data_IF_967035934356
#
_entry.id   IF_967035934356
#
_cell.length_a   1.000
_cell.length_b   1.000
_cell.length_c   1.000
_cell.angle_alpha   90.00
_cell.angle_beta   90.00
_cell.angle_gamma   90.00
#
_symmetry.space_group_name_H-M   'P 1'
#
loop_
_entity.id
_entity.type
_entity.pdbx_description
1 polymer ?
#
# COMPACT_ATOMS: atom_id res chain seq x y z
N UNK A 1 -26.77 -0.05 5.99
CA UNK A 1 -26.28 0.94 6.38
C UNK A 1 -24.60 1.88 5.98
N UNK A 2 -23.45 0.97 6.33
CA UNK A 2 -22.32 1.41 6.14
C UNK A 2 -22.15 1.33 4.65
N UNK A 3 -22.50 0.36 3.73
CA UNK A 3 -22.32 0.13 2.62
C UNK A 3 -23.26 1.20 1.35
N UNK A 4 -24.55 1.27 2.09
CA UNK A 4 -25.60 2.32 1.60
C UNK A 4 -24.81 3.86 2.05
N UNK A 5 -24.71 4.49 2.63
CA UNK A 5 -23.48 5.42 2.93
C UNK A 5 -22.30 5.73 2.10
N UNK A 6 -21.48 4.78 2.02
CA UNK A 6 -20.12 4.59 0.94
C UNK A 6 -21.29 4.23 -0.61
N UNK A 7 -22.28 4.13 -0.83
CA UNK A 7 -22.75 4.26 -2.22
C UNK A 7 -23.14 5.61 -2.68
N UNK A 8 -23.64 6.46 -1.51
CA UNK A 8 -24.06 7.92 -1.66
C UNK A 8 -23.01 8.63 -2.38
N UNK A 9 -22.09 8.65 -1.92
CA UNK A 9 -20.80 9.42 -2.00
C UNK A 9 -20.30 9.08 -3.68
N UNK A 10 -20.07 7.67 -4.22
CA UNK A 10 -19.82 7.23 -4.85
C UNK A 10 -20.41 7.24 -5.76
N UNK A 11 -21.27 7.99 -7.17
CA UNK A 11 -21.89 7.39 -7.78
C UNK A 11 -21.44 6.25 -9.01
N UNK A 12 -22.14 4.75 -8.92
CA UNK A 12 -21.68 3.42 -9.34
C UNK A 12 -22.89 3.73 -10.37
N UNK A 13 -22.19 3.54 -11.77
CA UNK A 13 -23.41 3.59 -13.09
C UNK A 13 -23.85 1.82 -12.74
N UNK A 14 -25.13 1.47 -12.97
CA UNK A 14 -25.70 0.38 -13.02
C UNK A 14 -25.44 -1.15 -14.23
N UNK A 15 -25.13 -2.10 -13.43
CA UNK A 15 -24.43 -3.55 -14.36
C UNK A 15 -25.35 -3.48 -15.82
N UNK A 16 -24.19 -3.78 -16.74
CA UNK A 16 -25.05 -4.10 -18.05
C UNK A 16 -24.33 -5.55 -18.50
N UNK A 17 -25.06 -5.83 -19.39
CA UNK A 17 -24.64 -7.50 -19.75
C UNK A 17 -23.41 -8.04 -20.67
N UNK A 18 -22.57 -9.21 -20.10
CA UNK A 18 -22.22 -9.99 -20.94
C UNK A 18 -20.77 -9.24 -21.28
N UNK A 19 -19.56 -9.46 -20.86
CA UNK A 19 -18.50 -9.33 -21.47
C UNK A 19 -18.30 -9.74 -22.56
N UNK A 20 -17.68 -8.97 -23.87
CA UNK A 20 -16.18 -9.70 -24.59
C UNK A 20 -15.28 -10.08 -24.34
N UNK A 21 -14.56 -11.24 -24.66
CA UNK A 21 -13.15 -10.99 -24.34
C UNK A 21 -11.87 -9.77 -24.79
N UNK A 22 -11.34 -9.15 -24.29
CA UNK A 22 -10.70 -7.88 -24.75
C UNK A 22 -8.73 -8.46 -24.14
N UNK A 23 -8.19 -9.43 -25.08
CA UNK A 23 -6.71 -9.35 -24.90
C UNK A 23 -6.23 -8.17 -25.95
N UNK A 24 -5.58 -6.76 -24.82
CA UNK A 24 -4.91 -5.93 -25.43
C UNK A 24 -3.84 -6.15 -25.88
N UNK A 25 -3.29 -6.80 -27.17
CA UNK A 25 -2.09 -6.94 -27.64
C UNK A 25 -1.70 -4.93 -28.39
N UNK A 26 -0.69 -4.90 -29.01
CA UNK A 26 -0.19 -3.77 -29.44
C UNK A 26 -1.14 -3.23 -30.25
N UNK A 27 -1.62 -3.87 -31.44
CA UNK A 27 -2.19 -3.22 -32.40
C UNK A 27 -4.01 -2.84 -32.09
N UNK A 28 -4.23 -4.00 -30.59
CA UNK A 28 -5.60 -3.46 -30.09
C UNK A 28 -5.52 -2.47 -29.08
N UNK A 29 -4.65 -2.04 -28.43
CA UNK A 29 -4.06 -0.75 -27.81
C UNK A 29 -4.66 0.68 -28.53
N UNK A 30 -3.68 0.29 -30.47
CA UNK A 30 -3.35 1.58 -30.70
C UNK A 30 -5.46 2.31 -31.70
N UNK A 31 -5.69 0.70 -31.90
CA UNK A 31 -7.09 0.89 -32.35
C UNK A 31 -8.19 1.32 -31.26
N UNK A 32 -8.22 0.88 -30.09
CA UNK A 32 -8.84 1.48 -29.07
C UNK A 32 -8.66 2.97 -28.56
N UNK A 33 -7.53 3.23 -28.70
CA UNK A 33 -7.08 4.98 -28.92
C UNK A 33 -7.31 5.88 -29.80
N UNK A 34 -7.28 5.16 -31.06
CA UNK A 34 -7.85 5.91 -31.98
C UNK A 34 -10.05 5.90 -32.04
N UNK A 35 -10.16 5.23 -31.52
CA UNK A 35 -12.24 4.70 -31.57
C UNK A 35 -12.25 6.02 -30.05
N UNK A 36 -11.29 6.17 -29.20
CA UNK A 36 -11.59 6.72 -28.11
C UNK A 36 -11.04 8.47 -28.37
N UNK A 37 -10.14 8.56 -29.15
CA UNK A 37 -9.73 9.97 -29.57
C UNK A 37 -8.84 10.44 -28.52
N UNK A 38 -8.22 9.62 -27.75
CA UNK A 38 -6.88 9.45 -27.16
C UNK A 38 -5.86 9.39 -27.21
N UNK A 39 -4.78 10.67 -27.04
CA UNK A 39 -3.82 10.49 -27.46
C UNK A 39 -2.84 10.25 -25.96
N UNK A 40 -1.74 9.37 -25.80
CA UNK A 40 -1.71 9.35 -24.45
C UNK A 40 -0.93 10.16 -23.74
N UNK A 41 -1.34 10.72 -22.61
CA UNK A 41 -0.71 11.88 -21.89
C UNK A 41 0.27 11.30 -20.87
N UNK A 42 1.66 11.96 -21.37
CA UNK A 42 2.72 12.28 -21.04
C UNK A 42 2.82 13.14 -19.26
N UNK A 43 1.78 13.97 -19.09
CA UNK A 43 1.81 14.34 -18.27
C UNK A 43 0.61 13.74 -17.15
N UNK A 44 0.08 12.93 -17.63
CA UNK A 44 -0.68 11.87 -16.53
C UNK A 44 -0.08 10.92 -16.76
N UNK A 45 1.05 10.58 -17.30
CA UNK A 45 2.13 8.98 -17.42
C UNK A 45 1.25 7.86 -17.61
N UNK A 46 0.57 7.92 -18.46
CA UNK A 46 -0.09 7.26 -19.22
C UNK A 46 0.53 6.18 -19.95
N UNK A 47 1.05 5.02 -19.58
CA UNK A 47 1.41 3.82 -20.09
C UNK A 47 0.81 2.66 -20.40
N UNK A 48 0.40 2.02 -21.48
CA UNK A 48 -0.76 1.20 -21.74
C UNK A 48 0.45 -0.06 -21.57
N UNK A 49 -0.10 -1.42 -20.44
CA UNK A 49 0.63 -2.49 -20.89
C UNK A 49 -0.46 -3.55 -22.02
N UNK A 50 0.82 -3.96 -22.77
CA UNK A 50 0.31 -4.97 -24.11
C UNK A 50 0.20 -6.70 -24.27
N UNK A 51 1.94 -6.40 -23.24
CA UNK A 51 2.28 -7.99 -23.05
C UNK A 51 0.75 -8.61 -21.86
N UNK A 52 0.08 -9.61 -22.69
CA UNK A 52 -0.54 -10.48 -22.08
C UNK A 52 -0.10 -11.55 -20.99
N UNK A 53 1.02 -12.22 -20.96
CA UNK A 53 1.61 -12.98 -20.13
C UNK A 53 2.18 -12.43 -19.20
N UNK A 54 2.44 -10.80 -19.06
CA UNK A 54 2.96 -10.16 -17.47
C UNK A 54 1.28 -9.74 -17.20
N UNK A 55 0.61 -9.95 -18.03
CA UNK A 55 -0.71 -9.29 -16.98
C UNK A 55 -1.43 -10.22 -16.48
N UNK A 56 -1.48 -11.54 -17.48
CA UNK A 56 -1.53 -12.61 -16.80
C UNK A 56 -0.97 -13.13 -15.29
N UNK A 57 0.73 -13.10 -15.45
CA UNK A 57 1.01 -13.37 -14.21
C UNK A 57 1.30 -12.48 -13.11
N UNK A 58 0.62 -11.23 -13.53
CA UNK A 58 0.81 -10.23 -11.92
C UNK A 58 -0.41 -10.56 -11.33
N UNK A 59 -1.43 -11.01 -12.17
CA UNK A 59 -2.73 -11.10 -11.23
C UNK A 59 -2.62 -12.43 -11.03
N UNK A 60 -2.22 -13.38 -11.44
CA UNK A 60 -1.89 -14.76 -10.70
C UNK A 60 -0.96 -14.73 -9.17
N UNK A 61 0.09 -13.97 -9.28
CA UNK A 61 1.03 -13.45 -7.92
C UNK A 61 -0.34 -12.76 -6.72
N UNK A 62 -1.33 -11.87 -7.00
CA UNK A 62 -2.25 -11.93 -6.42
C UNK A 62 -3.37 -12.51 -5.52
N UNK A 63 -3.43 -13.86 -6.22
CA UNK A 63 -3.94 -15.25 -5.78
C UNK A 63 -5.34 -14.77 -5.25
N UNK A 64 -5.67 -14.17 -6.53
CA UNK A 64 -7.34 -13.58 -6.33
C UNK A 64 -8.45 -15.07 -6.23
N UNK A 65 -9.48 -14.39 -5.20
CA UNK A 65 -10.33 -15.69 -5.27
C UNK A 65 -11.73 -14.87 -5.35
N UNK A 66 -13.33 -15.45 -5.74
CA UNK A 66 -13.93 -14.90 -5.95
C UNK A 66 -14.94 -13.53 -4.83
N UNK A 67 -14.28 -14.27 -3.29
CA UNK A 67 -14.62 -13.71 -2.37
C UNK A 67 -13.46 -12.27 -2.45
N UNK A 68 -12.19 -11.98 -2.98
CA UNK A 68 -11.89 -10.91 -2.89
C UNK A 68 -12.30 -9.54 -3.01
N UNK A 69 -12.36 -8.83 -2.80
CA UNK A 69 -12.70 -7.52 -3.47
C UNK A 69 -11.38 -6.38 -4.10
N UNK A 70 -10.76 -6.34 -5.23
CA UNK A 70 -10.07 -5.75 -5.73
C UNK A 70 -10.29 -4.11 -6.29
N UNK A 71 -9.41 -3.69 -5.58
CA UNK A 71 -9.19 -2.24 -6.35
C UNK A 71 -8.07 -1.46 -6.99
N UNK A 72 -8.41 -1.66 -8.41
CA UNK A 72 -7.64 -1.38 -9.18
C UNK A 72 -7.27 -0.04 -9.93
N UNK A 73 -5.93 0.13 -9.29
CA UNK A 73 -5.88 2.41 -9.49
C UNK A 73 -5.16 2.03 -11.16
N UNK A 74 -5.42 3.33 -11.95
CA UNK A 74 -5.08 3.41 -12.86
C UNK A 74 -5.32 1.84 -14.40
N UNK A 75 -6.56 1.35 -14.31
CA UNK A 75 -7.14 0.37 -14.98
C UNK A 75 -6.89 1.06 -16.61
N UNK A 76 -7.14 2.51 -16.56
CA UNK A 76 -6.71 2.11 -18.21
C UNK A 76 -7.15 1.72 -19.56
N UNK A 77 -6.63 0.93 -20.21
CA UNK A 77 -7.41 0.05 -21.59
C UNK A 77 -8.10 -1.09 -20.85
N UNK A 78 -7.83 -1.77 -19.51
CA UNK A 78 -8.39 -2.77 -18.61
C UNK A 78 -7.30 -4.00 -19.00
N UNK A 79 -5.96 -4.11 -18.92
CA UNK A 79 -4.96 -4.53 -19.21
C UNK A 79 -4.85 -6.01 -17.70
N UNK A 80 -4.95 -5.10 -16.59
CA UNK A 80 -5.53 -6.23 -15.64
C UNK A 80 -6.64 -6.11 -15.35
N UNK A 81 -7.19 -5.63 -15.43
CA UNK A 81 -8.84 -5.69 -15.47
C UNK A 81 -9.46 -7.14 -15.39
N UNK A 82 -9.48 -7.57 -16.64
CA UNK A 82 -10.67 -8.04 -17.52
C UNK A 82 -9.55 -9.47 -16.64
N UNK A 83 -8.38 -9.51 -16.67
CA UNK A 83 -7.56 -11.06 -15.77
C UNK A 83 -8.41 -10.86 -14.58
N UNK A 84 -8.25 -9.90 -13.43
CA UNK A 84 -9.03 -10.02 -12.11
C UNK A 84 -10.40 -10.57 -12.12
N UNK A 85 -11.37 -10.28 -13.07
CA UNK A 85 -12.39 -10.65 -13.41
C UNK A 85 -12.42 -11.82 -13.74
N UNK A 86 -11.99 -12.50 -14.76
CA UNK A 86 -11.73 -13.72 -15.45
C UNK A 86 -11.68 -14.91 -13.83
N UNK A 87 -10.73 -14.63 -12.84
CA UNK A 87 -10.86 -14.73 -11.43
C UNK A 87 -12.30 -14.41 -10.32
N UNK A 88 -13.38 -14.33 -10.90
CA UNK A 88 -14.40 -13.88 -10.15
C UNK A 88 -14.38 -12.84 -9.32
N UNK A 89 -13.79 -12.20 -8.72
CA UNK A 89 -13.52 -10.91 -7.81
C UNK A 89 -14.33 -10.03 -8.35
N UNK A 90 -14.68 -9.51 -6.97
CA UNK A 90 -15.39 -7.81 -7.20
C UNK A 90 -14.28 -6.92 -7.89
N UNK A 91 -14.16 -6.24 -8.67
CA UNK A 91 -13.60 -5.04 -8.89
C UNK A 91 -13.65 -3.81 -9.28
N UNK A 92 -13.21 -2.86 -8.21
CA UNK A 92 -13.30 -1.32 -8.58
C UNK A 92 -12.26 -0.99 -9.26
N UNK A 93 -12.25 -0.33 -10.85
CA UNK A 93 -11.52 0.31 -11.30
C UNK A 93 -11.56 1.96 -10.74
N UNK A 94 -10.54 2.47 -10.99
CA UNK A 94 -10.23 3.71 -10.00
C UNK A 94 -9.47 4.17 -11.48
N UNK A 95 -10.01 5.19 -12.51
CA UNK A 95 -9.38 5.79 -13.55
C UNK A 95 -9.62 6.94 -13.35
N UNK A 96 -8.39 8.20 -13.86
CA UNK A 96 -9.09 9.29 -13.78
C UNK A 96 -9.27 10.07 -15.23
N UNK A 97 -9.07 9.55 -16.39
CA UNK A 97 -9.63 9.56 -17.39
C UNK A 97 -10.75 9.62 -18.37
N UNK A 98 -11.75 10.43 -18.20
CA UNK A 98 -12.97 9.93 -18.54
C UNK A 98 -13.56 9.11 -19.49
N UNK A 99 -12.65 9.23 -20.90
CA UNK A 99 -12.94 8.40 -21.63
C UNK A 99 -12.44 7.03 -21.94
N UNK A 100 -11.27 6.33 -20.99
CA UNK A 100 -10.71 5.38 -20.35
C UNK A 100 -11.66 4.87 -19.46
N UNK A 101 -12.50 5.45 -18.61
CA UNK A 101 -13.26 5.03 -17.94
C UNK A 101 -14.79 4.75 -18.75
N UNK A 102 -14.91 5.54 -19.67
CA UNK A 102 -16.15 5.19 -20.35
C UNK A 102 -15.77 3.93 -21.68
N UNK A 103 -14.74 4.18 -21.97
CA UNK A 103 -14.28 2.47 -22.79
C UNK A 103 -14.38 1.41 -21.45
N UNK A 104 -13.77 1.30 -20.32
CA UNK A 104 -13.88 0.16 -19.78
C UNK A 104 -15.45 -0.31 -19.70
N UNK A 105 -16.37 0.87 -19.00
CA UNK A 105 -17.75 0.03 -18.92
C UNK A 105 -18.41 0.08 -20.16
N UNK A 106 -18.09 0.50 -21.54
CA UNK A 106 -18.71 -0.39 -22.97
C UNK A 106 -18.21 -1.48 -23.02
N UNK A 107 -16.43 -1.93 -22.97
CA UNK A 107 -16.07 -2.92 -23.73
C UNK A 107 -15.46 -3.95 -22.24
N UNK A 108 -15.67 -4.19 -21.32
CA UNK A 108 -15.36 -4.81 -20.29
C UNK A 108 -16.67 -5.09 -19.11
N UNK A 109 -17.91 -4.51 -19.76
CA UNK A 109 -19.27 -4.17 -18.79
C UNK A 109 -19.19 -5.81 -18.51
N UNK A 110 -19.77 -5.51 -17.16
CA UNK A 110 -19.19 -7.05 -16.25
C UNK A 110 -20.23 -6.38 -14.68
N UNK A 111 -20.62 -7.24 -14.62
CA UNK A 111 -21.55 -7.23 -13.25
C UNK A 111 -21.18 -7.08 -11.82
N UNK A 112 -19.53 -7.83 -11.67
CA UNK A 112 -18.96 -7.77 -10.87
C UNK A 112 -17.47 -6.38 -11.26
N UNK A 113 -17.64 -5.80 -12.21
CA UNK A 113 -16.95 -4.21 -12.22
C UNK A 113 -17.73 -3.07 -12.29
N UNK A 114 -17.29 -2.23 -10.80
CA UNK A 114 -17.61 -1.07 -11.21
C UNK A 114 -16.38 -0.03 -11.23
N UNK A 115 -16.89 1.13 -11.60
CA UNK A 115 -15.76 2.24 -12.30
C UNK A 115 -15.86 3.34 -11.72
N UNK A 116 -14.90 3.98 -11.24
CA UNK A 116 -15.02 5.19 -10.60
C UNK A 116 -13.89 6.34 -11.39
N UNK A 117 -14.32 7.03 -12.29
CA UNK A 117 -13.92 8.49 -12.91
C UNK A 117 -13.65 9.05 -11.97
N UNK A 118 -12.10 9.18 -11.07
CA UNK A 118 -11.81 9.88 -10.24
C UNK A 118 -10.03 9.93 -10.38
N UNK A 119 -9.67 11.29 -9.38
CA UNK A 119 -8.18 11.15 -9.18
C UNK A 119 -8.09 10.41 -8.09
N UNK A 120 -7.41 8.92 -8.26
CA UNK A 120 -6.90 8.14 -6.47
C UNK A 120 -6.48 8.98 -5.64
N UNK A 121 -5.56 9.96 -6.17
CA UNK A 121 -5.45 10.95 -4.81
C UNK A 121 -6.69 11.16 -4.03
N UNK A 122 -7.71 11.39 -4.71
CA UNK A 122 -9.19 12.16 -4.39
C UNK A 122 -9.73 10.77 -3.61
N UNK A 123 -9.36 9.38 -3.71
CA UNK A 123 -10.45 8.71 -3.16
C UNK A 123 -10.32 8.46 -1.79
N UNK A 124 -11.10 7.96 -0.83
CA UNK A 124 -11.09 8.02 0.10
C UNK A 124 -11.07 6.67 0.41
N UNK A 125 -10.03 5.58 1.30
CA UNK A 125 -9.46 5.01 1.33
C UNK A 125 -10.88 3.84 2.46
N UNK A 126 -11.49 4.80 3.26
CA UNK A 126 -12.41 4.60 4.40
C UNK A 126 -13.38 3.50 4.02
N UNK A 127 -14.08 3.73 2.65
CA UNK A 127 -14.46 3.20 2.24
C UNK A 127 -14.25 1.61 2.02
N UNK A 128 -13.05 1.08 1.73
CA UNK A 128 -12.59 -0.33 1.93
C UNK A 128 -12.82 -0.97 2.93
N UNK A 129 -13.35 0.08 3.99
CA UNK A 129 -13.39 -1.08 5.55
C UNK A 129 -15.18 -1.90 5.35
N UNK A 130 -16.01 -1.47 4.62
CA UNK A 130 -16.70 -2.01 4.00
C UNK A 130 -17.17 -3.71 3.52
N UNK A 131 -15.60 -3.54 3.06
CA UNK A 131 -15.45 -4.97 2.07
C UNK A 131 -14.48 -5.46 2.77
N UNK A 132 -14.72 -7.08 3.01
CA UNK A 132 -13.43 -7.96 2.79
C UNK A 132 -12.20 -8.34 2.37
N UNK A 133 -11.47 -8.89 2.69
CA UNK A 133 -10.42 -9.58 1.88
C UNK A 133 -10.14 -8.23 0.34
N UNK A 134 -9.63 -7.09 0.91
CA UNK A 134 -9.42 -6.35 -0.09
C UNK A 134 -8.33 -6.58 -0.46
N UNK A 135 -7.57 -6.55 -2.07
CA UNK A 135 -6.63 -6.70 -2.73
C UNK A 135 -6.36 -5.25 -3.82
N UNK A 136 -5.41 -4.67 -3.81
CA UNK A 136 -5.14 -3.47 -4.48
C UNK A 136 -3.79 -3.95 -5.59
N UNK A 137 -4.88 -3.90 -6.65
CA UNK A 137 -3.91 -4.19 -7.85
C UNK A 137 -3.40 -2.38 -8.85
N UNK A 138 -2.19 -2.60 -9.22
CA UNK A 138 -2.85 -1.26 -10.09
C UNK A 138 -1.00 -1.06 -11.38
N UNK A 139 -1.24 -0.61 -12.04
CA UNK A 139 0.40 0.03 -12.59
C UNK A 139 0.18 1.43 -12.41
N UNK A 140 1.29 2.11 -11.48
CA UNK A 140 0.36 3.68 -10.75
C UNK A 140 1.41 4.14 -12.01
N UNK A 141 1.19 5.83 -12.37
CA UNK A 141 1.59 6.62 -12.53
C UNK A 141 2.74 7.05 -11.89
N UNK A 142 3.91 7.06 -12.42
CA UNK A 142 5.27 7.42 -11.87
C UNK A 142 5.13 8.84 -11.49
N UNK A 143 4.44 9.78 -11.33
CA UNK A 143 5.10 11.33 -11.19
C UNK A 143 3.94 11.24 -10.07
N UNK A 144 3.47 10.55 -9.17
CA UNK A 144 2.20 10.56 -8.32
C UNK A 144 2.40 9.11 -7.60
N UNK A 145 3.38 8.11 -7.95
CA UNK A 145 3.22 6.62 -7.30
C UNK A 145 3.46 7.21 -5.85
N UNK A 146 4.22 7.93 -5.29
CA UNK A 146 4.84 8.26 -4.08
C UNK A 146 3.49 8.05 -2.95
N UNK A 147 3.09 9.60 -3.47
CA UNK A 147 1.64 9.83 -3.11
C UNK A 147 0.47 8.85 -2.95
N UNK A 148 0.34 8.33 -3.88
CA UNK A 148 -0.96 7.19 -3.76
C UNK A 148 -0.11 5.77 -2.82
N UNK A 149 0.82 5.60 -3.19
CA UNK A 149 1.64 4.59 -2.37
C UNK A 149 1.42 5.49 -0.49
N UNK A 150 1.78 6.01 -0.49
CA UNK A 150 1.42 6.65 0.99
C UNK A 150 0.21 6.61 1.72
N UNK A 151 -0.62 7.01 0.92
CA UNK A 151 -2.08 7.09 0.81
C UNK A 151 -2.61 5.75 1.56
N UNK A 152 -1.95 4.80 0.32
CA UNK A 152 -2.87 3.54 0.78
C UNK A 152 -2.48 2.69 1.41
N UNK A 153 -1.66 3.10 1.71
CA UNK A 153 -0.31 2.10 2.98
C UNK A 153 -0.95 2.91 4.70
N UNK A 154 -1.68 4.26 4.46
CA UNK A 154 -1.66 4.39 5.61
C UNK A 154 -2.69 3.85 6.60
N UNK A 155 -2.16 3.59 7.64
CA UNK A 155 -2.83 2.92 8.84
C UNK A 155 -4.39 3.73 9.75
N UNK A 156 -5.04 3.15 10.12
CA UNK A 156 -5.82 1.39 10.11
C UNK A 156 -6.02 1.27 8.06
N UNK A 157 -5.67 0.44 7.56
CA UNK A 157 -6.19 -0.02 6.09
C UNK A 157 -6.99 -1.43 6.10
N UNK A 158 -7.79 -1.88 5.53
CA UNK A 158 -8.58 -2.68 4.96
C UNK A 158 -7.98 -3.90 4.16
N UNK A 159 -6.68 -3.66 2.85
CA UNK A 159 -6.13 -4.22 2.33
C UNK A 159 -5.22 -5.00 2.92
N UNK A 160 -5.18 -6.17 2.28
CA UNK A 160 -4.66 -7.34 2.96
C UNK A 160 -3.10 -7.99 1.46
N UNK A 161 -3.22 -7.47 0.66
CA UNK A 161 -2.56 -7.49 -0.21
C UNK A 161 -2.22 -6.08 -1.27
N UNK A 162 -1.03 -5.67 -1.81
CA UNK A 162 -1.02 -4.88 -2.75
C UNK A 162 0.43 -5.01 -4.08
N UNK A 163 -0.73 -5.19 -4.74
CA UNK A 163 0.54 -5.81 -6.24
C UNK A 163 0.62 -4.65 -7.24
N UNK A 164 2.04 -3.94 -7.22
CA UNK A 164 2.05 -2.49 -7.83
C UNK A 164 3.29 -2.92 -8.80
N UNK A 165 3.35 -2.08 -9.92
CA UNK A 165 3.89 -1.64 -10.66
C UNK A 165 4.09 0.00 -10.75
N UNK A 166 5.47 -0.22 -10.39
CA UNK A 166 6.26 0.78 -10.26
C UNK A 166 7.27 1.18 -11.38
N UNK A 167 8.07 2.37 -11.05
CA UNK A 167 9.36 2.64 -12.06
C UNK A 167 10.13 1.84 -11.01
N UNK A 168 11.65 1.05 -11.74
CA UNK A 168 12.47 0.17 -11.57
C UNK A 168 13.00 0.80 -10.07
N UNK A 169 13.58 2.30 -10.11
CA UNK A 169 13.96 2.69 -8.92
C UNK A 169 13.23 2.58 -7.81
N UNK A 170 11.96 3.01 -7.88
CA UNK A 170 11.20 3.36 -6.58
C UNK A 170 11.12 1.87 -6.01
N UNK A 171 10.70 0.91 -6.97
CA UNK A 171 10.75 -0.22 -6.51
C UNK A 171 11.60 -0.53 -5.60
N UNK A 172 12.98 -1.06 -6.40
CA UNK A 172 13.74 -1.20 -5.19
C UNK A 172 14.31 -0.28 -4.01
N UNK A 173 13.88 0.99 -4.23
CA UNK A 173 14.02 1.74 -2.20
C UNK A 173 12.56 1.09 -1.93
N UNK A 174 11.63 0.67 -2.16
CA UNK A 174 10.51 0.29 -0.95
C UNK A 174 11.02 -1.56 -0.64
N UNK A 175 11.96 -2.22 -1.34
CA UNK A 175 12.43 -3.51 -1.32
C UNK A 175 13.40 -3.38 -0.76
N UNK A 176 14.49 -1.84 -0.67
CA UNK A 176 15.55 -2.53 0.07
C UNK A 176 16.43 -2.15 1.62
N UNK A 177 17.47 -3.26 1.52
CA UNK A 177 17.90 -3.93 2.31
C UNK A 177 19.23 -2.84 3.48
N UNK A 178 19.62 -2.39 4.34
CA UNK A 178 20.07 -1.93 4.95
C UNK A 178 21.71 -2.12 3.90
N UNK A 179 22.64 -1.09 4.33
CA UNK A 179 23.75 -0.84 3.70
C UNK A 179 23.74 -1.00 1.98
N UNK A 180 22.26 -0.83 1.85
CA UNK A 180 22.72 -0.73 0.27
C UNK A 180 22.20 0.94 -0.35
N UNK A 181 22.40 0.96 -1.77
CA UNK A 181 22.57 2.72 -2.02
C UNK A 181 20.49 3.32 -2.11
N UNK A 182 19.23 2.28 -2.43
CA UNK A 182 18.06 2.73 -2.72
C UNK A 182 17.66 2.50 -1.13
N UNK A 183 18.41 2.33 0.44
CA UNK A 183 17.78 2.09 1.29
C UNK A 183 17.66 3.81 1.83
N UNK A 184 16.50 3.89 2.13
CA UNK A 184 16.35 5.28 2.88
C UNK A 184 14.87 5.32 3.80
N UNK A 185 14.89 6.23 4.78
CA UNK A 185 13.16 6.98 4.90
C UNK A 185 12.22 6.47 4.35
N UNK A 186 11.95 6.33 3.09
CA UNK A 186 11.05 5.75 2.51
C UNK A 186 10.47 4.34 2.66
N UNK A 187 11.94 3.56 3.15
CA UNK A 187 12.24 2.04 2.97
C UNK A 187 11.59 1.73 4.52
N UNK A 188 12.27 2.56 5.10
CA UNK A 188 11.74 2.39 6.52
C UNK A 188 10.65 2.41 6.87
N UNK A 189 10.05 3.62 6.34
CA UNK A 189 8.27 4.29 6.59
C UNK A 189 7.59 3.08 5.86
N UNK A 190 7.77 2.60 4.90
CA UNK A 190 6.80 1.75 4.65
C UNK A 190 7.11 -0.02 4.97
N UNK A 191 8.31 -0.59 5.47
CA UNK A 191 8.71 -1.63 5.69
C UNK A 191 8.39 -1.41 7.38
N UNK A 192 7.95 -0.47 8.07
CA UNK A 192 7.46 -0.48 9.33
C UNK A 192 6.08 -0.78 9.68
N UNK A 193 5.34 -1.00 8.83
CA UNK A 193 3.96 -1.96 8.91
C UNK A 193 3.84 -2.56 7.82
N UNK A 194 5.04 -2.78 6.91
CA UNK A 194 3.94 -3.74 5.97
C UNK A 194 5.86 -4.86 5.49
N UNK A 195 5.66 -5.85 5.14
CA UNK A 195 6.58 -7.07 4.22
C UNK A 195 6.49 -6.38 3.05
N UNK A 196 7.58 -5.78 2.32
CA UNK A 196 7.72 -5.58 0.46
C UNK A 196 8.84 -6.69 0.04
N UNK A 197 8.46 -7.38 -1.09
CA UNK A 197 8.83 -8.09 -1.75
C UNK A 197 9.14 -7.73 -3.62
N UNK A 198 10.41 -7.48 -3.67
CA UNK A 198 10.50 -7.14 -5.23
C UNK A 198 10.48 -8.67 -5.55
N UNK A 199 9.60 -8.53 -7.19
CA UNK A 199 9.02 -9.66 -7.62
C UNK A 199 10.12 -9.74 -8.97
N UNK A 200 9.69 -9.15 -9.69
CA UNK A 200 10.53 -8.84 -10.93
C UNK A 200 10.45 -7.68 -11.71
N UNK A 201 11.58 -7.44 -12.52
CA UNK A 201 11.93 -6.52 -13.23
C UNK A 201 10.48 -6.36 -14.53
N UNK A 202 10.26 -5.19 -14.94
CA UNK A 202 9.64 -5.11 -16.46
C UNK A 202 10.34 -4.20 -17.08
N UNK A 203 10.14 -4.80 -18.77
CA UNK A 203 11.09 -4.14 -19.40
C UNK A 203 10.60 -2.68 -20.24
N UNK A 204 10.60 -1.63 -20.62
CA UNK A 204 9.92 -0.54 -21.04
C UNK A 204 9.26 -1.10 -22.27
N UNK A 205 9.64 -1.89 -23.00
CA UNK A 205 9.09 -2.07 -23.91
C UNK A 205 8.00 -2.84 -23.91
N UNK A 206 6.91 -3.52 -23.01
CA UNK A 206 5.83 -3.75 -23.05
C UNK A 206 4.87 -2.99 -22.65
N UNK A 207 5.05 -1.72 -23.17
CA UNK A 207 4.19 -0.64 -22.70
C UNK A 207 4.04 -0.01 -24.35
N UNK A 208 2.92 0.33 -24.08
CA UNK A 208 2.65 1.99 -25.19
C UNK A 208 1.96 2.96 -24.61
N UNK A 209 3.03 4.18 -24.68
CA UNK A 209 3.83 4.86 -25.06
C UNK A 209 4.83 3.73 -24.29
N UNK A 210 6.16 3.82 -25.06
CA UNK A 210 7.65 3.40 -24.15
C UNK A 210 8.04 4.09 -23.23
N UNK A 211 7.99 4.17 -22.05
CA UNK A 211 8.24 4.80 -20.87
C UNK A 211 9.89 5.07 -21.12
N UNK A 212 10.57 5.93 -20.39
CA UNK A 212 11.81 6.08 -20.35
C UNK A 212 12.66 5.22 -19.49
N UNK A 213 12.32 4.45 -18.91
CA UNK A 213 12.80 4.00 -17.72
C UNK A 213 12.35 2.73 -17.44
N UNK A 214 12.55 1.55 -17.29
CA UNK A 214 12.37 -0.08 -16.47
C UNK A 214 11.18 0.23 -15.49
N UNK A 215 10.12 -0.53 -15.50
CA UNK A 215 9.21 -0.82 -14.64
C UNK A 215 9.80 -2.36 -13.41
N UNK A 216 9.26 -2.43 -12.28
CA UNK A 216 9.14 -3.91 -11.88
C UNK A 216 7.78 -3.32 -10.84
N UNK A 217 7.61 -5.04 -10.67
CA UNK A 217 6.48 -5.56 -9.62
C UNK A 217 6.56 -5.66 -8.75
N UNK A 218 6.08 -5.04 -7.40
CA UNK A 218 6.07 -5.40 -6.05
C UNK A 218 5.12 -6.01 -5.30
N UNK A 219 5.26 -6.92 -4.41
CA UNK A 219 4.02 -7.33 -3.01
C UNK A 219 4.54 -6.62 -2.03
N UNK A 220 3.33 -6.03 -1.56
CA UNK A 220 3.66 -5.56 0.07
C UNK A 220 2.22 -6.26 0.68
N UNK A 221 2.82 -6.41 1.68
CA UNK A 221 1.85 -7.37 2.53
C UNK A 221 1.71 -6.95 3.80
N UNK A 222 0.78 -6.52 4.96
CA UNK A 222 0.96 -6.41 5.85
C UNK A 222 1.69 -6.94 7.34
N UNK A 223 2.42 -6.36 7.92
CA UNK A 223 2.80 -6.84 9.24
C UNK A 223 2.26 -7.52 10.33
N UNK A 224 2.16 -8.60 10.74
CA UNK A 224 1.50 -8.91 11.80
C UNK A 224 1.94 -7.68 13.26
N UNK A 225 1.12 -7.19 13.70
CA UNK A 225 1.59 -6.00 14.81
C UNK A 225 2.40 -6.23 15.62
N UNK A 226 2.54 -7.77 16.38
CA UNK A 226 3.42 -8.64 17.06
C UNK A 226 4.75 -8.98 16.88
N UNK A 227 5.01 -8.49 15.26
CA UNK A 227 6.30 -9.08 14.74
C UNK A 227 7.59 -8.29 14.99
N UNK A 228 7.11 -6.97 15.25
CA UNK A 228 8.26 -6.11 15.87
C UNK A 228 7.85 -5.00 17.17
N UNK A 229 8.91 -4.91 18.04
CA UNK A 229 9.02 -4.44 19.24
C UNK A 229 7.93 -3.60 19.13
N UNK A 230 6.87 -2.90 20.66
CA UNK A 230 6.17 -1.63 21.26
C UNK A 230 7.53 -0.81 20.69
N UNK A 231 6.56 0.52 20.58
CA UNK A 231 7.71 1.64 20.24
C UNK A 231 6.80 2.43 19.93
N UNK A 232 7.34 3.99 20.12
CA UNK A 232 6.77 5.65 19.65
C UNK A 232 7.05 5.96 18.32
N UNK A 233 6.16 5.25 17.84
CA UNK A 233 6.05 5.68 16.14
C UNK A 233 6.41 7.28 15.74
N UNK A 234 5.50 7.92 16.35
CA UNK A 234 5.76 9.18 15.86
C UNK A 234 7.65 9.94 16.24
N UNK A 235 8.08 9.55 17.25
CA UNK A 235 9.51 9.67 17.63
C UNK A 235 10.61 8.90 16.58
N UNK A 236 10.30 7.55 16.37
CA UNK A 236 10.65 6.55 15.43
C UNK A 236 11.11 7.67 14.09
N UNK A 237 9.91 7.60 13.77
CA UNK A 237 9.45 8.46 12.21
C UNK A 237 9.69 10.04 12.59
N UNK A 238 10.24 10.47 13.27
CA UNK A 238 11.24 11.55 13.49
C UNK A 238 12.74 11.66 13.32
N UNK A 239 13.31 10.78 14.35
CA UNK A 239 14.60 10.40 14.46
C UNK A 239 15.20 9.61 12.62
N UNK A 240 14.09 8.93 12.17
CA UNK A 240 14.62 8.26 10.66
C UNK A 240 14.83 10.07 9.94
N UNK A 241 13.80 10.61 9.85
CA UNK A 241 14.14 11.70 9.16
C UNK A 241 14.88 12.29 9.43
N UNK A 242 15.51 12.64 10.62
CA UNK A 242 16.26 13.67 11.02
C UNK A 242 18.42 12.70 10.48
N UNK A 243 17.61 11.45 10.86
CA UNK A 243 18.60 10.42 10.49
C UNK A 243 19.16 10.52 8.92
N UNK A 244 17.76 10.58 8.44
CA UNK A 244 18.40 10.50 6.65
C UNK A 244 18.39 12.31 6.15
N UNK A 245 18.32 13.36 6.65
CA UNK A 245 18.84 14.13 6.27
C UNK A 245 19.84 15.16 5.56
N UNK A 246 21.01 14.15 6.22
CA UNK A 246 22.36 14.75 5.41
C UNK A 246 22.87 12.60 5.43
N UNK A 247 22.51 12.19 3.92
CA UNK A 247 23.27 10.94 3.41
C UNK A 247 24.77 10.61 4.15
N UNK A 248 25.46 11.36 4.13
CA UNK A 248 27.20 11.15 4.35
C UNK A 248 27.41 11.26 5.48
N UNK A 249 26.76 11.86 6.80
CA UNK A 249 26.81 12.47 7.97
C UNK A 249 26.69 11.36 8.89
N UNK A 250 27.93 10.92 9.48
CA UNK A 250 27.37 9.73 11.12
C UNK A 250 26.04 10.30 11.54
N UNK A 251 25.95 9.48 12.46
CA UNK A 251 24.34 9.71 13.18
C UNK A 251 24.77 10.35 14.42
N UNK A 252 26.02 10.13 14.44
CA UNK A 252 26.46 10.62 16.22
C UNK A 252 26.37 12.25 16.22
N UNK A 253 26.52 12.91 14.68
CA UNK A 253 26.60 14.03 14.37
C UNK A 253 24.94 14.86 14.16
N UNK A 254 23.85 13.87 13.62
CA UNK A 254 22.77 14.15 13.33
C UNK A 254 21.80 14.14 14.63
N UNK A 255 21.76 13.18 15.18
CA UNK A 255 21.14 12.80 16.36
C UNK A 255 21.73 13.42 17.75
N UNK A 256 22.53 14.53 17.99
CA UNK A 256 23.12 14.57 19.42
C UNK A 256 21.99 14.94 19.97
N UNK A 257 21.27 15.98 19.57
CA UNK A 257 19.99 16.49 20.63
C UNK A 257 19.13 15.54 20.74
N UNK A 258 18.92 14.46 20.21
CA UNK A 258 18.05 12.94 21.10
C UNK A 258 19.23 12.09 21.63
N UNK A 259 20.21 12.40 21.33
CA UNK A 259 21.34 10.69 21.77
C UNK A 259 22.78 11.43 22.32
N UNK A 260 22.96 11.79 23.50
CA UNK A 260 23.88 12.68 23.61
C UNK A 260 25.29 11.88 23.81
N UNK A 261 24.78 10.74 24.65
CA UNK A 261 25.66 9.92 25.04
C UNK A 261 25.72 8.71 23.71
N UNK A 262 25.96 8.87 22.63
CA UNK A 262 25.99 7.86 21.55
C UNK A 262 26.92 7.00 21.62
N UNK A 263 28.21 7.13 22.14
CA UNK A 263 28.92 6.01 22.07
C UNK A 263 28.88 4.81 23.05
N UNK A 264 28.08 5.70 24.22
CA UNK A 264 27.62 4.17 25.31
C UNK A 264 26.19 3.50 24.19
N UNK A 265 25.03 4.36 24.15
CA UNK A 265 23.76 3.93 23.12
C UNK A 265 24.16 2.80 21.99
N UNK A 266 25.59 2.90 21.25
CA UNK A 266 25.92 2.55 19.86
C UNK A 266 26.45 1.22 20.85
N UNK A 267 27.22 1.38 21.90
CA UNK A 267 28.02 -0.10 22.08
C UNK A 267 26.79 -0.89 22.89
N UNK A 268 25.52 -0.36 23.57
CA UNK A 268 24.60 -1.29 24.10
C UNK A 268 23.73 -1.99 23.13
N UNK A 269 23.49 -1.14 21.96
CA UNK A 269 22.68 -1.33 21.16
C UNK A 269 23.56 -2.78 19.78
N UNK A 270 25.02 -2.49 20.14
CA UNK A 270 25.81 -3.32 19.30
C UNK A 270 25.70 -2.60 17.57
N UNK A 271 25.56 -1.30 17.60
CA UNK A 271 25.75 -0.51 16.93
C UNK A 271 27.00 -0.01 16.32
N UNK A 272 27.62 0.45 15.07
CA UNK A 272 28.92 0.95 15.04
C UNK A 272 28.72 2.40 15.17
N UNK A 273 29.73 3.07 16.08
CA UNK A 273 29.77 4.27 16.56
C UNK A 273 30.18 5.22 15.50
N UNK A 274 30.62 4.93 14.88
CA UNK A 274 30.76 5.74 13.20
C UNK A 274 29.33 4.94 12.43
N UNK A 275 28.30 5.05 12.64
CA UNK A 275 27.07 4.29 11.80
C UNK A 275 26.76 5.89 10.97
N UNK A 276 25.97 5.15 9.79
CA UNK A 276 25.42 6.33 8.94
C UNK A 276 23.46 5.86 8.78
N UNK A 277 22.82 6.55 9.07
CA UNK A 277 21.91 6.25 8.82
C UNK A 277 21.25 5.05 7.92
N UNK A 278 21.86 4.90 6.94
CA UNK A 278 21.54 3.90 5.73
C UNK A 278 22.12 2.66 6.28
N UNK A 279 22.52 2.53 6.98
CA UNK A 279 23.36 1.09 8.07
C UNK A 279 22.64 0.24 9.24
N UNK A 280 21.53 1.19 9.50
CA UNK A 280 21.04 0.56 10.78
C UNK A 280 19.75 -0.28 9.81
N UNK A 281 19.72 -1.31 9.99
CA UNK A 281 18.20 -2.25 10.15
C UNK A 281 17.25 -1.40 10.97
N UNK A 282 15.96 -1.64 10.08
CA UNK A 282 14.55 -1.55 10.89
C UNK A 282 14.56 -1.77 12.78
N UNK A 283 14.71 -2.76 12.92
CA UNK A 283 14.97 -3.33 14.34
C UNK A 283 15.97 -2.59 14.77
N UNK A 284 17.15 -2.07 14.25
CA UNK A 284 18.24 -1.01 15.63
C UNK A 284 17.21 -0.07 15.27
N UNK A 285 16.87 0.87 14.46
CA UNK A 285 15.91 2.18 14.71
C UNK A 285 14.93 1.88 15.54
N UNK A 286 14.33 0.73 15.59
CA UNK A 286 13.23 0.95 16.84
C UNK A 286 14.05 0.85 18.45
N UNK A 287 15.35 -0.04 18.51
CA UNK A 287 15.80 -0.33 19.40
C UNK A 287 16.33 0.98 19.59
N UNK A 288 16.99 2.04 19.38
CA UNK A 288 17.22 3.43 19.31
C UNK A 288 16.55 4.05 19.86
N UNK A 289 15.21 4.25 19.12
CA UNK A 289 13.71 4.54 19.95
C UNK A 289 13.54 4.27 21.12
N UNK A 290 13.61 3.22 21.39
CA UNK A 290 13.25 2.97 22.75
C UNK A 290 14.29 2.94 23.44
N UNK A 291 15.70 3.10 23.22
CA UNK A 291 16.56 3.10 24.12
C UNK A 291 16.52 4.95 24.60
N UNK A 292 16.37 6.01 23.26
CA UNK A 292 16.06 7.07 23.69
C UNK A 292 14.87 7.69 24.97
N UNK A 293 13.89 7.15 24.34
CA UNK A 293 12.29 7.23 25.37
C UNK A 293 12.14 5.57 25.55
N UNK A 294 11.68 4.82 26.29
CA UNK A 294 11.45 3.88 26.42
C UNK A 294 9.82 4.19 26.76
N UNK A 295 9.47 3.11 25.68
CA UNK A 295 7.55 2.64 25.70
C UNK A 295 7.35 2.41 27.40
N UNK A 296 6.36 3.67 27.98
CA UNK A 296 5.85 3.27 29.28
C UNK A 296 5.01 2.20 29.27
N UNK A 297 6.09 0.65 29.80
CA UNK A 297 4.82 -0.31 30.72
C UNK A 297 3.96 0.16 31.27
N UNK A 298 2.29 -0.21 31.11
CA UNK A 298 1.54 0.45 31.79
C UNK A 298 1.82 -0.77 33.20
N UNK A 299 2.02 -0.09 33.65
CA UNK A 299 2.24 -0.52 35.26
C UNK A 299 1.11 -2.05 35.30
N UNK A 300 1.75 -2.94 35.83
CA UNK A 300 0.88 -4.06 36.00
C UNK A 300 -0.13 -4.00 37.08
N UNK A 301 0.06 -3.04 38.18
CA UNK A 301 -1.12 -2.83 39.09
C UNK A 301 -1.92 -2.10 38.88
N UNK A 302 -1.99 -1.40 37.87
CA UNK A 302 -3.01 -0.55 37.13
C UNK A 302 -4.02 -1.48 36.05
N UNK A 303 -4.00 -2.43 35.62
CA UNK A 303 -4.22 -3.28 34.53
C UNK A 303 -4.85 -4.22 35.58
N UNK A 304 -4.23 -5.03 36.49
CA UNK A 304 -4.87 -5.77 37.29
C UNK A 304 -6.45 -5.12 38.46
N UNK A 305 -6.09 -3.69 38.68
CA UNK A 305 -7.45 -3.31 39.35
C UNK A 305 -8.42 -2.44 38.59
N UNK A 306 -8.16 -2.43 37.38
CA UNK A 306 -9.27 -2.09 36.70
C UNK A 306 -10.47 -2.98 36.48
N UNK A 307 -11.56 -2.14 36.81
CA UNK A 307 -13.21 -2.86 36.97
C UNK A 307 -14.15 -2.42 35.47
N UNK A 308 -14.11 -3.20 34.48
CA UNK A 308 -15.23 -2.58 33.69
C UNK A 308 -16.54 -3.61 33.91
N UNK A 309 -17.94 -2.14 33.46
CA UNK A 309 -19.23 -2.37 33.73
C UNK A 309 -19.29 -4.44 32.91
N UNK A 310 -20.25 -5.22 33.40
CA UNK A 310 -20.52 -6.58 32.84
C UNK A 310 -22.19 -5.67 32.03
N UNK A 311 -22.72 -5.81 30.90
CA UNK A 311 -23.73 -4.98 30.29
C UNK A 311 -24.62 -6.26 30.06
N UNK A 312 -25.53 -6.26 30.11
CA UNK A 312 -26.79 -7.30 29.32
C UNK A 312 -27.22 -7.01 28.44
N UNK A 313 -28.07 -7.77 27.67
CA UNK A 313 -27.99 -7.45 25.80
C UNK A 313 -29.09 -5.95 25.95
N UNK A 314 -29.31 -5.68 26.69
CA UNK A 314 -29.39 -4.48 26.12
C UNK A 314 -29.46 -3.15 26.98
N UNK A 315 -28.11 -3.22 27.54
CA UNK A 315 -27.18 -2.22 27.85
C UNK A 315 -27.08 -2.38 29.60
N UNK A 316 -27.73 -2.96 30.15
CA UNK A 316 -27.64 -2.77 31.51
C UNK A 316 -27.00 -3.03 32.48
N UNK A 317 -25.91 -2.28 33.08
CA UNK A 317 -24.95 -2.71 34.03
C UNK A 317 -25.77 -4.09 35.31
N UNK A 318 -25.23 -5.12 34.86
CA UNK A 318 -24.79 -6.35 36.20
C UNK A 318 -24.33 -6.52 36.90
N UNK A 319 -22.87 -5.29 36.44
CA UNK A 319 -22.09 -5.64 37.92
C UNK A 319 -20.45 -4.83 37.60
N UNK A 320 -19.63 -5.22 37.94
CA UNK A 320 -18.16 -4.96 37.85
C UNK A 320 -17.21 -6.17 37.66
N UNK A 321 -16.61 -6.62 36.84
CA UNK A 321 -15.18 -7.07 36.91
C UNK A 321 -14.09 -6.88 36.14
N UNK A 322 -12.83 -7.55 36.89
CA UNK A 322 -11.48 -7.02 35.65
C UNK A 322 -11.56 -7.69 34.29
N UNK A 323 -10.63 -6.82 33.81
CA UNK A 323 -10.24 -7.73 32.67
C UNK A 323 -10.14 -8.53 31.87
N UNK A 324 -9.31 -9.37 32.99
CA UNK A 324 -9.34 -10.96 32.56
C UNK A 324 -10.10 -12.32 32.96
N UNK A 325 -11.36 -11.44 33.64
CA UNK A 325 -12.95 -11.69 33.99
C UNK A 325 -13.57 -11.57 32.40
N UNK A 326 -13.15 -10.66 32.16
CA UNK A 326 -14.65 -10.23 30.70
C UNK A 326 -13.97 -10.94 29.63
N UNK A 327 -12.94 -11.20 29.72
CA UNK A 327 -12.01 -11.90 28.29
C UNK A 327 -11.54 -12.73 28.33
N UNK A 328 -11.14 -13.27 29.68
CA UNK A 328 -10.68 -15.10 29.68
C UNK A 328 -11.81 -16.20 29.47
N UNK A 329 -11.92 -16.26 28.09
CA UNK A 329 -12.26 -17.73 27.86
C UNK A 329 -11.70 -17.30 26.14
#
# INVERSE_FOLDING_TARGET
>A
MFTEFCEQIYKFPGAQRAARKVHMKLSDIRTALRKIRLSPARTLGQNFLHDQNLARWIVDQAQITPEDYVVEIGAGLGALTEFILEKGARVLAIERDARLADFLGTHLSHQRLEILNIDALKFDPRFLFAHRRVKLLGNLPYKISSALLLKFLQQPNPISLWLLMLQKEMAMRLSASPSTHDYGALTLRVQLHHRVKYLRSVPATVFFPQPDVDSAVVRILPRDPLELPERDEELLLGLIRVGFSQRRKQLRKLLRDYAEDWDTIAQRLNINPKARAEELSLLQWIDLTNFIAPVPHPDPRLTTSERFPIVDKKDRILGSASRSEVHGN
#
